data_IF_907354408834
#
_entry.id   IF_907354408834
#
_cell.length_a   1.000
_cell.length_b   1.000
_cell.length_c   1.000
_cell.angle_alpha   90.00
_cell.angle_beta   90.00
_cell.angle_gamma   90.00
#
_symmetry.space_group_name_H-M   'P 1'
#
loop_
_entity.id
_entity.type
_entity.pdbx_description
1 polymer ?
#
# COMPACT_ATOMS: atom_id res chain seq x y z
N UNK A 1 -16.02 9.80 23.54
CA UNK A 1 -16.22 10.93 23.28
C UNK A 1 -15.12 12.00 21.65
N UNK A 2 -15.56 12.45 20.85
CA UNK A 2 -15.04 13.37 19.96
C UNK A 2 -14.90 15.09 20.47
N UNK A 3 -13.47 15.29 20.34
CA UNK A 3 -13.27 16.52 20.30
C UNK A 3 -13.93 17.47 19.50
N UNK A 4 -14.67 18.09 19.46
CA UNK A 4 -15.44 18.71 18.34
C UNK A 4 -14.40 19.62 17.34
N UNK A 5 -13.13 20.19 18.45
CA UNK A 5 -12.03 21.05 17.85
C UNK A 5 -10.91 20.05 17.45
N UNK A 6 -10.82 19.16 17.66
CA UNK A 6 -9.89 18.32 16.80
C UNK A 6 -9.77 17.87 15.54
N UNK A 7 -8.90 18.32 15.10
CA UNK A 7 -8.75 18.84 13.18
C UNK A 7 -8.06 16.91 13.01
N UNK A 8 -7.25 16.98 13.54
CA UNK A 8 -6.78 15.16 13.57
C UNK A 8 -7.14 13.98 14.16
N UNK A 9 -7.84 13.26 13.76
CA UNK A 9 -8.67 11.95 14.28
C UNK A 9 -7.77 10.80 14.30
N UNK A 10 -6.64 10.52 13.46
CA UNK A 10 -5.83 9.60 13.28
C UNK A 10 -4.75 10.06 12.54
N UNK A 11 -3.82 9.06 12.78
CA UNK A 11 -2.26 8.94 12.08
C UNK A 11 -1.90 7.39 12.09
N UNK A 12 -1.17 7.55 10.57
CA UNK A 12 -0.86 6.54 9.92
C UNK A 12 0.66 7.10 9.79
N UNK A 13 1.57 6.52 10.60
CA UNK A 13 3.08 6.38 10.93
C UNK A 13 4.00 6.16 9.46
N UNK A 14 5.36 6.59 9.60
CA UNK A 14 6.24 5.49 8.77
C UNK A 14 7.41 5.00 9.75
N UNK A 15 7.15 3.39 9.46
CA UNK A 15 8.24 2.54 10.35
C UNK A 15 8.99 1.89 9.12
N UNK A 16 10.65 1.04 8.93
CA UNK A 16 10.91 0.08 8.49
C UNK A 16 10.43 -1.26 9.07
N UNK A 17 9.67 -1.58 8.26
CA UNK A 17 8.96 -3.03 9.21
C UNK A 17 9.90 -4.36 9.64
N UNK A 18 11.25 -3.98 8.84
CA UNK A 18 12.03 -5.16 8.89
C UNK A 18 13.12 -5.02 10.09
N UNK A 19 12.85 -3.56 10.62
CA UNK A 19 13.75 -3.44 11.67
C UNK A 19 13.79 -4.27 12.63
N UNK A 20 14.72 -4.57 13.32
CA UNK A 20 15.00 -5.49 14.36
C UNK A 20 14.94 -4.43 15.79
N UNK A 21 15.02 -3.25 15.94
CA UNK A 21 14.38 -2.31 17.01
C UNK A 21 12.66 -1.68 16.40
N UNK A 22 12.21 -2.89 15.56
CA UNK A 22 10.59 -1.82 15.45
C UNK A 22 9.72 -1.74 16.87
N UNK A 23 10.16 -2.66 17.25
CA UNK A 23 9.15 -2.66 18.62
C UNK A 23 9.40 -1.00 19.57
N UNK A 24 10.35 -0.80 19.51
CA UNK A 24 11.28 0.46 19.89
C UNK A 24 10.21 1.49 19.21
N UNK A 25 10.64 1.45 18.23
CA UNK A 25 10.05 2.47 17.06
C UNK A 25 8.36 2.73 17.06
N UNK A 26 7.74 1.55 17.25
CA UNK A 26 6.14 1.57 17.36
C UNK A 26 5.70 2.24 18.52
N UNK A 27 6.61 1.60 19.92
CA UNK A 27 5.91 2.27 21.25
C UNK A 27 6.08 3.87 21.08
N UNK A 28 7.97 4.92 20.33
CA UNK A 28 7.69 6.04 20.40
C UNK A 28 6.59 6.33 19.48
N UNK A 29 6.36 6.20 18.31
CA UNK A 29 5.04 6.55 18.18
C UNK A 29 3.74 6.33 18.27
N UNK A 30 3.76 5.73 19.12
CA UNK A 30 2.35 5.43 20.17
C UNK A 30 2.33 6.45 21.16
N UNK A 31 3.42 6.06 21.83
CA UNK A 31 3.77 7.61 22.76
C UNK A 31 3.21 9.01 22.33
N UNK A 32 4.42 9.48 21.05
CA UNK A 32 3.93 10.93 20.41
C UNK A 32 2.60 10.87 19.84
N UNK A 33 2.18 9.63 18.79
CA UNK A 33 0.53 9.88 18.52
C UNK A 33 -0.72 10.34 19.48
N UNK A 34 -0.41 9.99 20.98
CA UNK A 34 -1.10 10.14 22.04
C UNK A 34 -2.49 9.30 21.95
N UNK A 35 -2.99 8.01 21.69
CA UNK A 35 -4.45 7.33 21.39
C UNK A 35 -4.95 7.43 19.90
N UNK A 36 -3.71 8.52 18.93
CA UNK A 36 -4.48 8.74 17.73
C UNK A 36 -3.70 7.66 16.62
N UNK A 37 -2.30 6.81 17.51
CA UNK A 37 -1.85 5.90 16.01
C UNK A 37 -2.58 4.96 15.51
N UNK A 38 -3.10 4.62 14.63
CA UNK A 38 -3.97 3.87 13.58
C UNK A 38 -3.18 2.83 13.04
N UNK A 39 -2.02 3.21 12.24
CA UNK A 39 -1.18 2.06 11.53
C UNK A 39 0.32 2.74 11.00
N UNK A 40 0.85 1.78 10.19
CA UNK A 40 2.29 2.58 10.10
C UNK A 40 1.96 2.11 8.32
N UNK A 41 2.44 3.16 7.56
CA UNK A 41 2.78 3.05 5.91
C UNK A 41 4.51 2.48 5.89
N UNK A 42 4.35 1.40 5.04
CA UNK A 42 5.95 1.21 4.76
C UNK A 42 5.42 0.63 3.17
N UNK A 43 5.98 2.25 2.42
CA UNK A 43 5.40 1.74 0.79
C UNK A 43 6.59 0.90 -0.28
N UNK A 44 6.55 -0.46 -0.40
CA UNK A 44 7.01 -1.25 -1.04
C UNK A 44 6.98 -1.23 -3.10
N UNK A 45 6.18 -0.17 -3.41
CA UNK A 45 6.49 0.02 -4.68
C UNK A 45 7.98 0.27 -5.31
N UNK A 46 8.12 -1.27 -6.28
CA UNK A 46 9.41 -1.00 -7.12
C UNK A 46 9.11 -1.16 -8.27
N UNK A 47 9.65 0.56 -8.85
CA UNK A 47 9.86 0.74 -9.87
C UNK A 47 10.37 -0.15 -11.36
N UNK A 48 10.16 -0.89 -12.14
CA UNK A 48 10.73 -1.47 -13.11
C UNK A 48 11.37 -0.35 -14.57
N UNK A 49 10.41 0.78 -14.33
CA UNK A 49 11.14 1.79 -15.63
C UNK A 49 11.04 2.97 -14.45
N UNK A 50 11.85 3.35 -13.70
CA UNK A 50 11.95 4.21 -13.04
C UNK A 50 12.09 5.89 -13.71
N UNK A 51 12.41 5.54 -14.94
CA UNK A 51 12.91 6.62 -15.97
C UNK A 51 11.71 7.27 -16.59
N UNK A 52 10.72 6.76 -16.56
CA UNK A 52 9.36 7.19 -16.85
C UNK A 52 8.46 7.99 -15.89
N UNK A 53 8.97 7.33 -14.50
CA UNK A 53 7.99 8.12 -13.32
C UNK A 53 8.11 9.37 -13.41
N UNK A 54 7.43 10.13 -12.37
CA UNK A 54 7.88 11.26 -11.49
C UNK A 54 8.30 11.33 -10.61
N UNK A 55 7.55 10.04 -9.91
CA UNK A 55 7.55 9.73 -8.14
C UNK A 55 8.13 7.90 -8.36
N UNK A 56 9.39 7.41 -8.67
CA UNK A 56 9.63 6.01 -8.57
C UNK A 56 9.44 5.66 -7.41
N UNK A 57 9.08 4.47 -7.61
CA UNK A 57 9.25 3.60 -5.81
C UNK A 57 10.28 3.08 -6.52
N UNK A 58 11.03 3.02 -4.67
CA UNK A 58 12.63 2.79 -4.85
C UNK A 58 13.05 1.20 -4.04
N UNK A 59 11.57 0.40 -3.49
CA UNK A 59 11.42 -0.31 -2.85
C UNK A 59 12.12 -1.79 -3.46
N UNK A 60 13.14 -2.52 -3.22
CA UNK A 60 14.11 -3.55 -3.55
C UNK A 60 12.85 -4.23 -3.79
N UNK A 61 12.57 -5.41 -4.81
CA UNK A 61 11.88 -6.24 -5.33
C UNK A 61 12.23 -7.46 -4.45
N UNK A 62 10.68 -7.91 -4.34
CA UNK A 62 10.58 -8.95 -3.34
C UNK A 62 10.44 -9.11 -1.91
N UNK A 63 10.24 -7.62 -1.76
CA UNK A 63 10.05 -7.32 -0.31
C UNK A 63 8.44 -7.91 0.35
N UNK A 64 7.72 -8.24 -0.50
CA UNK A 64 6.25 -9.08 0.01
C UNK A 64 6.37 -10.47 0.78
N UNK A 65 7.44 -10.82 0.40
CA UNK A 65 7.57 -12.23 0.59
C UNK A 65 8.94 -12.94 1.40
N UNK A 66 9.70 -11.77 2.20
CA UNK A 66 10.85 -11.10 3.37
C UNK A 66 9.97 -11.28 3.90
N UNK A 67 10.91 -12.47 4.89
CA UNK A 67 10.25 -12.92 6.12
C UNK A 67 9.97 -12.27 7.55
N UNK A 68 11.39 -11.34 7.33
CA UNK A 68 11.36 -9.94 8.40
C UNK A 68 10.62 -9.23 7.82
N UNK A 69 9.85 -8.60 6.69
CA UNK A 69 9.28 -7.92 6.96
C UNK A 69 7.27 -8.24 6.95
N UNK A 70 7.13 -9.74 6.52
CA UNK A 70 5.87 -10.40 7.27
C UNK A 70 5.64 -10.61 8.28
N UNK A 71 7.16 -11.01 9.35
CA UNK A 71 6.71 -10.59 10.57
C UNK A 71 6.40 -9.55 11.34
N UNK A 72 6.80 -7.82 10.84
CA UNK A 72 7.04 -7.11 10.91
C UNK A 72 5.54 -6.43 10.77
N UNK A 73 4.84 -7.03 9.66
CA UNK A 73 3.30 -6.60 9.02
C UNK A 73 3.06 -7.43 10.13
N UNK A 74 2.69 -8.78 10.82
CA UNK A 74 2.27 -9.53 11.86
C UNK A 74 2.37 -8.97 13.22
N UNK A 75 3.14 -8.38 13.64
CA UNK A 75 3.30 -7.26 14.71
C UNK A 75 2.60 -6.06 14.25
N UNK A 76 2.58 -5.50 14.11
CA UNK A 76 1.56 -4.44 13.38
C UNK A 76 -0.10 -4.81 13.74
N UNK A 77 -0.47 -6.02 13.48
CA UNK A 77 -1.78 -6.92 13.89
C UNK A 77 -1.76 -7.28 15.61
N UNK A 78 -0.51 -7.48 15.92
CA UNK A 78 -0.79 -7.80 17.33
C UNK A 78 -1.08 -6.76 17.98
N UNK A 79 -0.69 -5.61 18.20
CA UNK A 79 -0.64 -4.11 18.48
C UNK A 79 -2.11 -3.22 17.65
N UNK A 80 -3.12 -3.79 17.40
CA UNK A 80 -4.00 -3.42 16.82
C UNK A 80 -3.78 -2.25 15.45
N UNK A 81 -2.94 -2.28 14.83
CA UNK A 81 -2.41 -1.25 13.89
C UNK A 81 -2.71 -1.55 12.24
N UNK A 82 -3.00 -1.22 11.43
CA UNK A 82 -3.39 -0.77 10.40
C UNK A 82 -1.51 -1.22 9.45
N UNK A 83 -1.54 -1.87 8.58
CA UNK A 83 -0.04 -1.54 7.51
C UNK A 83 -0.50 -0.86 6.21
N UNK A 84 -0.72 0.37 5.67
CA UNK A 84 -0.55 0.81 4.96
C UNK A 84 0.66 0.99 3.61
N UNK A 85 0.62 -0.23 2.53
CA UNK A 85 1.18 0.18 1.16
C UNK A 85 0.92 0.54 0.46
N UNK A 86 1.94 1.16 -0.61
CA UNK A 86 1.83 1.67 -2.09
C UNK A 86 2.73 1.17 -2.71
N UNK A 87 2.33 0.24 -3.82
CA UNK A 87 3.06 -0.43 -4.80
C UNK A 87 2.28 -0.42 -6.25
N UNK A 88 3.21 -0.59 -7.31
CA UNK A 88 2.79 -0.83 -9.14
C UNK A 88 1.77 -2.01 -9.50
N UNK A 89 0.56 -2.01 -9.95
CA UNK A 89 -0.01 -2.84 -10.64
C UNK A 89 0.35 -4.62 -10.63
N UNK A 90 1.56 -4.58 -11.35
CA UNK A 90 2.46 -5.63 -11.07
C UNK A 90 2.80 -6.69 -9.66
N UNK A 91 2.63 -5.59 -8.57
CA UNK A 91 3.02 -6.10 -7.27
C UNK A 91 1.72 -6.91 -6.36
N UNK A 92 0.45 -6.71 -7.37
CA UNK A 92 -0.75 -7.27 -6.35
C UNK A 92 -0.88 -8.72 -6.13
N UNK A 93 0.53 -9.57 -7.04
CA UNK A 93 0.06 -11.05 -6.73
C UNK A 93 0.37 -11.07 -5.50
N UNK A 94 2.26 -10.28 -5.13
CA UNK A 94 2.59 -10.68 -4.05
C UNK A 94 2.38 -9.94 -2.37
N UNK A 95 1.45 -8.95 -3.14
CA UNK A 95 0.60 -8.62 -1.77
C UNK A 95 -0.62 -9.18 -1.64
N UNK A 96 -1.41 -10.01 -2.47
CA UNK A 96 -2.35 -10.53 -2.28
C UNK A 96 -1.48 -12.13 -1.38
N UNK A 97 -0.21 -12.65 -1.63
CA UNK A 97 0.23 -13.77 -1.40
C UNK A 97 0.53 -13.11 0.57
N UNK A 98 1.21 -11.59 0.77
CA UNK A 98 1.50 -11.43 1.90
C UNK A 98 -0.03 -11.11 2.73
N UNK A 99 -0.99 -10.91 2.57
CA UNK A 99 -2.85 -10.48 2.97
C UNK A 99 -2.80 -12.43 3.20
N UNK A 100 -2.72 -13.32 2.66
CA UNK A 100 -3.11 -14.69 2.81
C UNK A 100 -1.67 -15.01 3.91
N UNK A 101 -1.03 -14.50 3.70
CA UNK A 101 0.55 -14.84 4.71
C UNK A 101 0.03 -14.43 6.05
N UNK A 102 -0.49 -13.48 6.39
CA UNK A 102 -0.80 -12.87 7.61
C UNK A 102 -2.39 -11.94 7.61
N UNK A 103 -2.97 -12.94 7.97
CA UNK A 103 -4.41 -12.82 8.57
C UNK A 103 -5.15 -12.02 9.79
N UNK A 104 -3.58 -11.69 10.49
CA UNK A 104 -4.09 -11.06 11.39
C UNK A 104 -3.95 -9.49 11.77
N UNK A 105 -3.43 -8.93 10.14
CA UNK A 105 -3.18 -7.38 10.34
C UNK A 105 -4.49 -7.35 9.46
N UNK A 106 -5.29 -5.81 9.36
CA UNK A 106 -5.68 -5.46 8.44
C UNK A 106 -4.36 -4.74 7.48
N UNK A 107 -4.75 -4.50 6.24
CA UNK A 107 -4.11 -3.79 5.25
C UNK A 107 -4.36 -3.18 3.91
N UNK A 108 -4.36 -2.26 3.96
CA UNK A 108 -4.79 -0.64 3.66
C UNK A 108 -3.75 -0.61 2.16
N UNK A 109 -4.69 -0.82 0.94
CA UNK A 109 -4.18 -1.36 -0.38
C UNK A 109 -4.30 0.49 -0.66
N UNK A 110 -3.14 1.27 -1.04
CA UNK A 110 -3.42 2.66 -1.28
C UNK A 110 -3.92 2.65 -2.72
N UNK A 111 -4.32 3.23 -3.41
CA UNK A 111 -4.55 3.64 -4.77
C UNK A 111 -4.86 2.59 -5.84
N UNK A 112 -5.64 1.44 -5.38
CA UNK A 112 -5.57 0.55 -5.82
C UNK A 112 -5.09 -0.51 -6.80
N UNK A 113 -3.86 0.13 -6.08
CA UNK A 113 -2.52 -1.13 -6.81
C UNK A 113 -1.86 -0.33 -7.81
N UNK A 114 -2.66 1.21 -7.91
CA UNK A 114 -1.16 1.64 -8.81
C UNK A 114 -1.52 1.15 -10.32
N UNK A 115 -2.45 1.15 -11.41
CA UNK A 115 -2.30 0.15 -12.45
C UNK A 115 -1.63 1.55 -13.19
N UNK A 116 -0.19 1.11 -13.97
CA UNK A 116 0.69 1.99 -14.43
C UNK A 116 0.28 2.19 -16.30
N UNK A 117 -0.29 3.39 -17.01
CA UNK A 117 -0.87 3.87 -18.26
C UNK A 117 0.47 4.55 -19.04
N UNK A 118 2.03 4.83 -18.66
CA UNK A 118 2.19 5.77 -19.12
C UNK A 118 3.56 4.72 -19.21
N UNK A 119 4.77 5.97 -19.97
CA UNK A 119 5.73 4.76 -20.98
C UNK A 119 5.40 3.57 -21.56
N UNK A 120 6.77 2.98 -20.89
CA UNK A 120 6.21 1.22 -21.76
C UNK A 120 5.22 1.07 -21.76
N UNK A 121 4.17 1.19 -20.38
CA UNK A 121 2.90 0.69 -20.08
C UNK A 121 1.83 1.18 -21.08
N UNK A 122 1.78 3.08 -21.62
CA UNK A 122 0.95 3.04 -22.54
C UNK A 122 0.32 2.11 -23.86
N UNK A 123 0.85 1.59 -24.02
CA UNK A 123 0.54 0.44 -25.43
C UNK A 123 -0.26 -0.62 -24.81
N UNK A 124 -0.45 -0.98 -23.34
CA UNK A 124 -0.41 -2.12 -23.03
C UNK A 124 -1.62 -1.72 -21.89
N UNK A 125 -2.60 -0.47 -21.93
CA UNK A 125 -3.61 -0.18 -20.81
C UNK A 125 -4.33 -1.25 -20.55
N UNK A 126 -5.16 -1.95 -21.77
CA UNK A 126 -6.21 -2.48 -21.84
C UNK A 126 -5.90 -4.36 -21.74
N UNK A 127 -4.35 -4.96 -21.50
CA UNK A 127 -3.99 -5.62 -20.90
C UNK A 127 -4.14 -5.35 -19.67
N UNK A 128 -3.30 -4.74 -19.24
CA UNK A 128 -3.21 -4.08 -17.47
C UNK A 128 -4.08 -4.24 -16.90
N UNK A 129 -5.35 -3.24 -17.58
CA UNK A 129 -6.55 -2.93 -16.97
C UNK A 129 -7.27 -4.36 -17.13
N UNK A 130 -7.13 -5.37 -17.88
CA UNK A 130 -7.88 -6.25 -17.50
C UNK A 130 -7.17 -7.78 -16.32
N UNK A 131 -6.47 -7.29 -15.87
CA UNK A 131 -5.28 -8.33 -15.15
C UNK A 131 -5.40 -7.67 -14.22
N UNK A 132 -5.23 -6.26 -13.99
CA UNK A 132 -5.72 -5.32 -12.64
C UNK A 132 -6.59 -5.75 -11.82
N UNK A 133 -8.46 -5.82 -12.79
CA UNK A 133 -9.16 -6.19 -12.42
C UNK A 133 -9.49 -7.61 -11.86
N UNK A 134 -8.43 -8.60 -12.42
CA UNK A 134 -8.92 -10.04 -11.63
C UNK A 134 -7.49 -9.87 -10.34
N UNK A 135 -6.69 -9.63 -10.47
CA UNK A 135 -5.92 -9.04 -8.97
C UNK A 135 -6.92 -8.49 -8.12
N UNK A 136 -7.67 -7.31 -8.71
CA UNK A 136 -8.31 -6.95 -7.23
C UNK A 136 -9.28 -7.71 -7.20
N UNK A 137 -9.90 -8.13 -7.85
CA UNK A 137 -11.14 -9.07 -7.70
C UNK A 137 -10.63 -10.23 -6.59
N UNK A 138 -9.27 -10.85 -6.56
CA UNK A 138 -8.48 -11.62 -6.19
C UNK A 138 -8.41 -11.36 -4.70
N UNK A 139 -7.44 -10.19 -4.17
CA UNK A 139 -7.06 -9.04 -3.35
C UNK A 139 -8.94 -8.86 -2.43
N UNK A 140 -9.70 -8.22 -2.97
CA UNK A 140 -10.87 -7.97 -2.40
C UNK A 140 -11.86 -9.56 -1.64
N UNK A 141 -11.61 -10.87 -1.95
CA UNK A 141 -11.78 -12.11 -0.86
C UNK A 141 -10.62 -12.19 0.35
N UNK A 142 -9.49 -11.10 0.53
CA UNK A 142 -9.08 -11.38 1.79
C UNK A 142 -9.89 -10.09 2.42
N UNK A 143 -10.58 -10.85 3.74
CA UNK A 143 -11.12 -10.21 4.64
C UNK A 143 -10.63 -8.90 5.77
N UNK A 144 -9.28 -9.56 5.57
CA UNK A 144 -8.29 -8.17 6.05
C UNK A 144 -7.54 -7.28 5.32
N UNK A 145 -8.34 -7.25 3.74
CA UNK A 145 -7.64 -5.98 3.29
C UNK A 145 -9.25 -4.86 2.83
N UNK A 146 -8.33 -3.87 2.90
CA UNK A 146 -9.38 -2.34 2.74
C UNK A 146 -8.23 -1.62 1.46
N UNK A 147 -9.13 -1.01 0.84
CA UNK A 147 -8.92 0.29 -0.38
C UNK A 147 -8.73 1.49 -0.23
N UNK A 148 -7.74 2.31 -0.41
CA UNK A 148 -8.57 3.60 -0.45
C UNK A 148 -8.71 3.98 -1.96
N UNK A 149 -9.96 4.35 -2.12
CA UNK A 149 -10.20 5.00 -3.30
C UNK A 149 -9.56 6.81 -3.59
N UNK A 150 -8.60 6.44 -4.36
CA UNK A 150 -8.20 7.60 -4.65
C UNK A 150 -6.43 7.25 -5.51
N UNK A 151 -5.87 8.29 -5.76
CA UNK A 151 -4.61 8.45 -6.66
C UNK A 151 -5.05 7.90 -8.02
N UNK A 152 -6.29 7.12 -8.37
CA UNK A 152 -6.02 6.82 -10.47
C UNK A 152 -6.15 8.10 -11.09
N UNK A 153 -6.44 9.33 -10.82
CA UNK A 153 -6.25 10.44 -11.60
C UNK A 153 -5.39 11.27 -11.66
N UNK A 154 -3.87 10.51 -10.93
CA UNK A 154 -2.58 11.36 -10.82
C UNK A 154 -2.26 11.44 -12.33
N UNK A 155 -2.19 12.21 -13.47
CA UNK A 155 -1.89 12.06 -14.77
C UNK A 155 -0.48 11.96 -14.38
N UNK A 156 0.72 12.09 -14.55
CA UNK A 156 1.85 11.48 -15.11
C UNK A 156 1.83 10.21 -14.53
N UNK A 157 1.58 9.67 -13.74
CA UNK A 157 1.43 8.27 -13.00
C UNK A 157 0.44 6.99 -14.17
N UNK A 158 -0.93 7.02 -14.17
CA UNK A 158 -1.86 6.25 -14.21
C UNK A 158 -2.24 6.48 -15.68
N UNK A 159 -2.81 7.75 -15.88
CA UNK A 159 -3.42 8.44 -17.11
C UNK A 159 -3.25 9.92 -17.45
N UNK A 160 -3.30 10.61 -19.13
CA UNK A 160 -3.35 11.72 -19.06
C UNK A 160 -5.00 12.38 -18.75
N UNK A 161 -5.91 11.78 -18.63
CA UNK A 161 -7.15 11.91 -18.16
C UNK A 161 -8.01 11.26 -17.43
N UNK A 162 -8.86 11.22 -16.58
CA UNK A 162 -9.66 10.26 -16.36
C UNK A 162 -10.20 9.48 -16.89
N UNK A 163 -10.98 9.87 -18.10
CA UNK A 163 -12.05 9.69 -19.50
C UNK A 163 -11.10 8.45 -20.00
N UNK A 164 -9.79 8.62 -19.97
CA UNK A 164 -8.93 7.39 -20.58
C UNK A 164 -9.26 5.74 -19.76
N UNK A 165 -9.56 5.75 -18.53
CA UNK A 165 -9.89 4.77 -17.52
C UNK A 165 -11.44 4.20 -17.93
N UNK A 166 -12.15 5.25 -18.29
CA UNK A 166 -13.86 5.13 -17.77
C UNK A 166 -14.25 4.40 -19.29
N UNK A 167 -13.33 3.92 -20.09
CA UNK A 167 -14.19 3.54 -22.12
C UNK A 167 -13.60 1.87 -21.32
#
# INVERSE_FOLDING_TARGET
>A
TRDPERLISAIVAHADLRSPRLDEVLEAHEAAGRGLLRGIRDALSHAKHPEVLRIPGRAPAGLYADPAFRAGVARLGERGLSYDTWHYHYQNPEMLELARAVPGTTMVLDHFGTPLGVGPYASQRDEIFEQWKLDIAAIAHCENVVAKFGGMAMPPIFATTFSQWAM
#
